data_IF_049825574759
#
_entry.id   IF_049825574759
#
_cell.length_a   1.000
_cell.length_b   1.000
_cell.length_c   1.000
_cell.angle_alpha   90.00
_cell.angle_beta   90.00
_cell.angle_gamma   90.00
#
_symmetry.space_group_name_H-M   'P 1'
#
loop_
_entity.id
_entity.type
_entity.pdbx_description
1 polymer ?
#
# COMPACT_ATOMS: atom_id res chain seq x y z
N UNK A 1 -2.00 10.72 10.13
CA UNK A 1 -1.14 9.50 9.75
C UNK A 1 -1.68 8.70 8.25
N UNK A 2 -3.23 7.62 8.02
CA UNK A 2 -3.43 7.53 6.99
C UNK A 2 -2.69 7.96 5.62
N UNK A 3 -3.11 9.50 5.46
CA UNK A 3 -2.94 9.88 4.66
C UNK A 3 -1.77 9.85 3.79
N UNK A 4 -0.54 9.27 4.56
CA UNK A 4 1.12 9.25 3.91
C UNK A 4 0.97 7.65 3.56
N UNK A 5 0.73 6.95 3.90
CA UNK A 5 -0.03 5.55 3.28
C UNK A 5 -0.23 5.44 2.06
N UNK A 6 -1.96 6.56 2.22
CA UNK A 6 -2.39 6.45 0.53
C UNK A 6 -1.13 7.33 -0.63
N UNK A 7 -0.56 8.09 0.07
CA UNK A 7 0.16 8.88 -0.95
C UNK A 7 1.33 7.69 -1.23
N UNK A 8 1.80 6.89 -0.57
CA UNK A 8 2.47 5.52 -0.98
C UNK A 8 2.34 5.11 -1.79
N UNK A 9 1.33 4.44 -1.40
CA UNK A 9 0.44 3.03 -2.39
C UNK A 9 -0.28 4.02 -3.52
N UNK A 10 -0.34 5.62 -3.91
CA UNK A 10 -0.38 5.71 -5.65
C UNK A 10 1.02 6.28 -5.86
N UNK A 11 2.31 6.56 -5.06
CA UNK A 11 3.35 6.83 -5.48
C UNK A 11 3.73 5.35 -6.46
N UNK A 12 3.25 4.24 -4.99
CA UNK A 12 3.79 3.11 -6.03
C UNK A 12 3.38 2.69 -7.95
N UNK A 13 1.90 2.75 -7.16
CA UNK A 13 0.80 2.88 -8.50
C UNK A 13 1.80 3.91 -10.09
N UNK A 14 2.39 5.37 -9.50
CA UNK A 14 3.09 5.86 -10.37
C UNK A 14 4.69 5.57 -10.91
N UNK A 15 4.80 4.60 -10.10
CA UNK A 15 6.39 4.53 -9.90
C UNK A 15 6.98 3.67 -11.70
N UNK A 16 7.55 4.31 -12.49
CA UNK A 16 8.11 3.78 -13.58
C UNK A 16 8.72 2.25 -13.77
N UNK A 17 8.38 1.39 -14.38
CA UNK A 17 9.40 0.42 -14.24
C UNK A 17 10.72 0.58 -14.65
N UNK A 18 11.59 0.16 -14.41
CA UNK A 18 12.97 0.02 -14.87
C UNK A 18 13.38 -0.57 -15.99
N UNK A 19 14.38 0.14 -16.95
CA UNK A 19 14.44 -1.02 -18.25
C UNK A 19 15.21 -2.32 -18.16
N UNK A 20 14.44 -3.03 -17.49
CA UNK A 20 14.97 -4.50 -16.84
C UNK A 20 14.06 -5.43 -18.00
N UNK A 21 14.49 -6.51 -18.14
CA UNK A 21 14.28 -7.67 -18.63
C UNK A 21 13.83 -9.13 -18.08
N UNK A 22 13.55 -10.07 -18.79
CA UNK A 22 13.28 -11.26 -18.08
C UNK A 22 12.92 -11.76 -16.98
N UNK A 23 13.42 -12.59 -15.94
CA UNK A 23 13.05 -12.59 -14.51
C UNK A 23 13.13 -11.53 -13.75
N UNK A 24 13.93 -10.71 -14.00
CA UNK A 24 14.07 -9.28 -13.14
C UNK A 24 12.47 -8.59 -13.31
N UNK A 25 12.24 -8.26 -14.32
CA UNK A 25 10.79 -7.41 -14.60
C UNK A 25 10.33 -7.87 -13.84
N UNK A 26 10.08 -9.41 -13.88
CA UNK A 26 8.70 -9.92 -13.28
C UNK A 26 8.73 -9.93 -11.39
N UNK A 27 10.15 -10.14 -10.71
CA UNK A 27 10.32 -9.87 -9.58
C UNK A 27 10.24 -8.40 -9.23
N UNK A 28 10.56 -7.34 -10.11
CA UNK A 28 10.33 -5.86 -9.45
C UNK A 28 8.61 -5.66 -9.69
N UNK A 29 8.07 -6.10 -10.62
CA UNK A 29 6.52 -6.24 -10.65
C UNK A 29 5.98 -7.22 -9.21
N UNK A 30 6.23 -8.00 -8.94
CA UNK A 30 5.73 -8.95 -7.59
C UNK A 30 6.32 -7.97 -6.41
N UNK A 31 7.40 -7.11 -6.24
CA UNK A 31 8.00 -6.33 -5.25
C UNK A 31 6.53 -5.49 -5.31
N UNK A 32 6.40 -4.50 -6.83
CA UNK A 32 5.50 -3.71 -6.72
C UNK A 32 3.82 -3.94 -6.04
N UNK A 33 3.66 -4.81 -6.21
CA UNK A 33 2.60 -5.56 -5.80
C UNK A 33 2.44 -5.72 -4.31
N UNK A 34 3.40 -6.47 -3.95
CA UNK A 34 4.04 -6.19 -2.53
C UNK A 34 3.73 -4.73 -1.14
N UNK A 35 4.57 -4.03 -1.97
CA UNK A 35 4.72 -2.77 -1.87
C UNK A 35 3.10 -1.80 -1.98
N UNK A 36 2.31 -2.20 -2.60
CA UNK A 36 1.22 -1.73 -2.77
C UNK A 36 -0.17 -2.05 -1.79
N UNK A 37 0.04 -3.30 -1.70
CA UNK A 37 -1.01 -4.04 -0.95
C UNK A 37 -0.57 -3.13 0.92
N UNK A 38 0.85 -3.32 1.00
CA UNK A 38 1.33 -3.49 2.47
C UNK A 38 0.52 -2.13 2.71
N UNK A 39 1.16 -0.46 1.88
CA UNK A 39 0.30 1.48 1.91
C UNK A 39 -0.88 0.83 1.44
N UNK A 40 -1.58 0.03 0.95
CA UNK A 40 -3.03 0.11 0.65
C UNK A 40 -3.93 -0.21 1.61
N UNK A 41 -3.47 -1.11 2.45
CA UNK A 41 -4.19 -1.81 3.68
C UNK A 41 -4.47 -0.43 4.60
N UNK A 42 -3.18 -0.27 5.06
CA UNK A 42 -3.19 1.05 6.25
C UNK A 42 -4.20 2.13 5.71
N UNK A 43 -3.72 2.76 4.06
CA UNK A 43 -3.94 3.65 3.98
C UNK A 43 -5.53 3.44 3.35
N UNK A 44 -6.22 2.64 3.73
CA UNK A 44 -7.97 2.55 3.42
C UNK A 44 -8.53 1.94 5.06
N UNK A 45 -7.60 1.99 6.06
CA UNK A 45 -8.24 1.48 7.06
C UNK A 45 -8.76 3.13 7.32
N UNK A 46 -9.94 2.75 8.58
CA UNK A 46 -10.74 3.82 9.38
C UNK A 46 -9.49 3.87 10.74
N UNK A 47 -9.16 5.25 10.99
CA UNK A 47 -8.17 5.38 12.32
C UNK A 47 -9.41 5.80 13.36
N UNK A 48 -9.53 5.11 14.74
CA UNK A 48 -9.61 5.72 16.05
C UNK A 48 -8.98 5.80 16.99
N UNK A 49 -8.65 6.97 18.04
CA UNK A 49 -7.95 7.04 19.04
C UNK A 49 -8.39 7.35 20.73
N UNK A 50 -8.18 5.94 20.83
CA UNK A 50 -8.92 6.07 22.48
C UNK A 50 -7.90 5.71 23.65
N UNK A 51 -7.99 6.46 24.44
CA UNK A 51 -7.03 6.22 25.85
C UNK A 51 -5.52 5.93 25.54
N UNK A 52 -5.56 6.88 24.57
CA UNK A 52 -4.00 6.71 23.91
C UNK A 52 -3.72 5.42 23.19
N UNK A 53 -4.36 4.18 22.25
CA UNK A 53 -4.56 3.56 21.63
C UNK A 53 -4.89 3.61 20.42
N UNK A 54 -4.00 3.72 19.52
CA UNK A 54 -4.72 4.05 18.12
C UNK A 54 -5.35 2.72 17.50
N UNK A 55 -6.34 2.46 16.95
CA UNK A 55 -6.96 1.56 16.24
C UNK A 55 -7.32 1.70 15.00
N UNK A 56 -7.25 0.60 13.93
CA UNK A 56 -7.09 0.91 12.35
C UNK A 56 -7.68 -0.70 12.34
N UNK A 57 -9.46 0.44 12.00
CA UNK A 57 -10.26 -1.40 11.16
C UNK A 57 -10.14 -1.06 10.05
N UNK A 58 -10.33 -2.33 9.32
CA UNK A 58 -10.48 -2.10 7.84
C UNK A 58 -11.37 -3.31 7.16
N UNK A 59 -12.22 -2.93 6.35
CA UNK A 59 -13.40 -3.17 6.40
C UNK A 59 -13.27 -4.34 4.51
N UNK A 60 -13.16 -5.65 5.26
CA UNK A 60 -12.60 -6.92 4.06
C UNK A 60 -13.97 -7.09 3.67
N UNK A 61 -15.07 -6.74 3.47
CA UNK A 61 -16.29 -7.08 3.00
C UNK A 61 -16.58 -6.20 1.80
N UNK A 62 -15.85 -6.55 0.61
CA UNK A 62 -15.56 -5.61 -0.95
C UNK A 62 -16.57 -4.98 -0.92
N UNK A 63 -16.50 -4.12 -2.26
CA UNK A 63 -17.87 -3.46 -2.50
C UNK A 63 -18.17 -4.28 -3.77
#
# INVERSE_FOLDING_TARGET
MLQRFQARAEAVKKRDLPPIGGEERQLFIEQAQQDFMDYAIIGDAKGSMADGVLTLEIDLRGK
#
